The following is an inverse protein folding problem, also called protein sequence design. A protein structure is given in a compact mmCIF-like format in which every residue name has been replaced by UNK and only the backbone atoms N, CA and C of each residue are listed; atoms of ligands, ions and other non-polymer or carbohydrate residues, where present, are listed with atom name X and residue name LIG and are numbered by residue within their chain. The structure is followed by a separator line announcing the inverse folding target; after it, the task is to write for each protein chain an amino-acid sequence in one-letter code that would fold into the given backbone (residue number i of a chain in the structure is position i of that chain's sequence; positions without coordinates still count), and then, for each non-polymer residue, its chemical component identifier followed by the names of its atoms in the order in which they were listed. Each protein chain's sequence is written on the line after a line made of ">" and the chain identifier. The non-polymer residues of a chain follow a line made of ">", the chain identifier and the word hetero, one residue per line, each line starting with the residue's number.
data_IF_244122787602
#
_entry.id   IF_244122787602
#
_cell.length_a   1.000
_cell.length_b   1.000
_cell.length_c   1.000
_cell.angle_alpha   90.00
_cell.angle_beta   90.00
_cell.angle_gamma   90.00
#
_symmetry.space_group_name_H-M   'P 1'
#
loop_
_entity.id
_entity.type
_entity.pdbx_description
1 polymer ?
#
# COMPACT_ATOMS: atom_id res chain seq x y z
N UNK A 1 -45.66 4.72 86.51
CA UNK A 1 -46.20 2.86 85.99
C UNK A 1 -45.40 2.12 85.54
N UNK A 2 -43.87 2.01 84.67
CA UNK A 2 -43.47 0.81 84.84
C UNK A 2 -44.08 -0.15 83.78
N UNK A 3 -43.46 -0.81 82.73
CA UNK A 3 -43.36 -1.56 81.73
C UNK A 3 -44.18 -2.79 81.82
N UNK A 4 -44.24 -3.81 81.11
CA UNK A 4 -43.17 -4.39 79.68
C UNK A 4 -43.76 -4.54 78.80
N UNK A 5 -43.23 -5.14 77.52
CA UNK A 5 -41.65 -5.41 76.81
C UNK A 5 -42.22 -6.08 75.72
N UNK A 6 -41.31 -6.24 74.57
CA UNK A 6 -40.68 -6.86 73.23
C UNK A 6 -42.23 -7.02 72.67
N UNK A 7 -41.59 -6.63 71.34
CA UNK A 7 -41.08 -7.72 70.30
C UNK A 7 -40.58 -7.02 68.90
N UNK A 8 -40.03 -7.05 67.69
CA UNK A 8 -39.64 -6.27 66.63
C UNK A 8 -39.31 -7.85 65.61
N UNK A 9 -39.47 -8.17 64.69
CA UNK A 9 -39.21 -7.67 63.32
C UNK A 9 -39.68 -7.52 62.07
N UNK A 10 -38.79 -6.64 61.07
CA UNK A 10 -38.72 -6.00 59.89
C UNK A 10 -39.18 -7.65 58.99
N UNK A 11 -39.61 -7.18 57.90
CA UNK A 11 -39.44 -7.58 56.37
C UNK A 11 -39.71 -6.61 55.42
N UNK A 12 -39.40 -6.04 54.82
CA UNK A 12 -39.57 -5.27 53.35
C UNK A 12 -40.40 -5.87 51.98
N UNK A 13 -40.72 -5.28 51.02
CA UNK A 13 -42.08 -4.65 50.46
C UNK A 13 -41.49 -5.45 49.07
N UNK A 14 -42.23 -6.69 48.88
CA UNK A 14 -41.61 -7.03 47.19
C UNK A 14 -41.92 -5.69 46.43
N UNK A 15 -40.98 -5.86 45.12
CA UNK A 15 -41.12 -5.27 44.00
C UNK A 15 -41.12 -5.91 42.77
N UNK A 16 -41.90 -6.36 42.05
CA UNK A 16 -42.10 -7.30 41.09
C UNK A 16 -41.20 -7.18 39.66
N UNK A 17 -40.81 -8.34 39.18
CA UNK A 17 -39.69 -8.32 38.40
C UNK A 17 -40.97 -8.51 37.39
N UNK A 18 -40.92 -7.93 35.91
CA UNK A 18 -41.86 -8.15 34.60
C UNK A 18 -40.51 -8.56 33.37
N UNK A 19 -41.03 -9.54 33.05
CA UNK A 19 -40.34 -10.03 32.13
C UNK A 19 -40.08 -9.67 31.00
N UNK A 20 -38.85 -9.51 30.48
CA UNK A 20 -38.75 -9.35 29.32
C UNK A 20 -38.13 -10.35 28.34
N UNK A 21 -39.12 -10.79 26.76
CA UNK A 21 -38.50 -11.84 26.19
C UNK A 21 -37.36 -11.56 25.81
N UNK A 22 -36.22 -12.57 25.46
CA UNK A 22 -34.80 -12.55 24.64
C UNK A 22 -34.84 -11.78 23.70
N UNK A 23 -34.11 -10.95 22.92
CA UNK A 23 -34.75 -10.46 21.68
C UNK A 23 -34.05 -11.31 20.81
N UNK A 24 -34.69 -11.89 19.89
CA UNK A 24 -34.42 -13.27 18.81
C UNK A 24 -33.26 -11.87 18.15
N UNK A 25 -32.15 -12.56 17.96
CA UNK A 25 -30.54 -12.18 17.41
C UNK A 25 -31.38 -13.13 16.17
N UNK A 26 -31.76 -11.93 15.02
CA UNK A 26 -31.72 -11.94 13.46
C UNK A 26 -30.32 -11.70 13.45
N UNK A 27 -30.03 -13.18 12.60
CA UNK A 27 -28.33 -13.20 12.00
C UNK A 27 -28.28 -12.08 11.15
N UNK A 28 -27.55 -11.10 11.45
CA UNK A 28 -26.59 -10.28 10.81
C UNK A 28 -25.86 -10.72 10.15
N UNK A 29 -26.23 -11.64 8.58
CA UNK A 29 -25.60 -12.40 7.45
C UNK A 29 -25.30 -11.11 6.51
N UNK A 30 -24.58 -10.05 6.97
CA UNK A 30 -24.22 -8.99 5.50
C UNK A 30 -22.75 -8.09 6.56
N UNK A 31 -21.95 -9.06 6.70
CA UNK A 31 -20.85 -8.12 6.80
C UNK A 31 -19.70 -9.04 5.85
N UNK A 32 -19.83 -9.03 5.14
CA UNK A 32 -19.06 -9.61 4.15
C UNK A 32 -18.89 -9.02 3.06
N UNK A 33 -17.89 -8.49 2.69
CA UNK A 33 -16.76 -7.78 0.92
C UNK A 33 -15.80 -6.75 1.48
N UNK A 34 -15.47 -6.45 2.89
CA UNK A 34 -14.56 -5.56 2.90
C UNK A 34 -13.65 -6.20 4.24
N UNK A 35 -13.56 -7.31 3.85
CA UNK A 35 -12.53 -7.57 4.99
C UNK A 35 -11.21 -6.99 4.40
N UNK A 36 -10.56 -5.91 5.17
CA UNK A 36 -9.63 -5.68 5.09
C UNK A 36 -8.45 -6.38 4.69
N UNK A 37 -7.99 -5.96 4.05
CA UNK A 37 -6.94 -6.82 3.64
C UNK A 37 -5.57 -6.45 5.02
N UNK A 38 -5.91 -6.95 5.83
CA UNK A 38 -4.91 -6.53 7.03
C UNK A 38 -3.16 -7.20 7.14
N UNK A 39 -3.28 -7.98 6.16
CA UNK A 39 -1.83 -8.48 5.89
C UNK A 39 -0.95 -6.96 4.81
N UNK A 40 -1.02 -6.28 5.27
CA UNK A 40 0.10 -4.98 4.70
C UNK A 40 1.50 -5.47 5.13
N UNK A 41 2.47 -5.68 4.03
CA UNK A 41 3.97 -5.56 4.02
C UNK A 41 5.09 -4.46 3.54
N UNK A 42 6.00 -4.15 4.49
CA UNK A 42 6.84 -3.53 3.23
C UNK A 42 7.58 -5.04 2.43
N UNK A 43 7.58 -4.38 1.43
CA UNK A 43 8.16 -5.13 0.09
C UNK A 43 9.44 -5.38 -0.04
N UNK A 44 9.69 -6.53 -0.51
CA UNK A 44 11.14 -7.00 -0.14
C UNK A 44 11.77 -7.78 -1.92
N UNK A 45 11.09 -7.72 -2.66
CA UNK A 45 10.83 -8.42 -4.10
C UNK A 45 9.99 -7.95 -4.54
N UNK A 46 10.41 -7.18 -6.09
CA UNK A 46 9.84 -7.14 -7.27
C UNK A 46 9.68 -7.99 -8.39
N UNK A 47 8.50 -8.77 -8.71
CA UNK A 47 8.65 -9.29 -9.51
C UNK A 47 7.01 -8.97 -10.87
N UNK A 48 8.29 -8.60 -12.01
CA UNK A 48 7.22 -8.35 -13.30
C UNK A 48 7.90 -9.02 -14.69
N UNK A 49 7.02 -10.19 -14.55
CA UNK A 49 7.66 -11.30 -15.53
C UNK A 49 7.70 -10.95 -17.38
N UNK A 50 6.90 -9.96 -17.15
CA UNK A 50 7.05 -9.91 -19.08
C UNK A 50 8.16 -9.12 -19.52
N UNK A 51 8.63 -8.53 -18.44
CA UNK A 51 10.24 -7.31 -18.73
C UNK A 51 10.91 -8.03 -17.96
N UNK A 52 11.27 -9.33 -17.36
CA UNK A 52 12.28 -9.91 -17.19
C UNK A 52 12.92 -9.27 -15.64
N UNK A 53 11.81 -8.33 -14.77
CA UNK A 53 12.22 -8.31 -13.89
C UNK A 53 11.78 -8.82 -12.32
N UNK A 54 13.02 -9.64 -11.85
CA UNK A 54 13.11 -9.93 -10.46
C UNK A 54 14.04 -9.25 -9.75
N UNK A 55 13.85 -7.80 -8.83
CA UNK A 55 14.40 -7.77 -8.07
C UNK A 55 14.20 -7.40 -6.74
N UNK A 56 15.47 -7.29 -5.70
CA UNK A 56 15.57 -7.22 -4.48
C UNK A 56 15.12 -5.96 -4.18
N UNK A 57 14.43 -4.93 -3.25
CA UNK A 57 13.85 -4.44 -2.68
C UNK A 57 14.36 -3.55 -1.58
N UNK A 58 14.77 -2.52 -1.81
CA UNK A 58 15.06 -1.62 -0.42
C UNK A 58 14.49 -0.32 0.27
N UNK A 59 15.00 0.10 1.42
CA UNK A 59 14.08 1.45 1.64
C UNK A 59 15.09 2.48 1.19
N UNK A 60 14.20 3.83 0.28
CA UNK A 60 14.75 4.63 0.13
C UNK A 60 14.04 5.97 0.86
N UNK A 61 14.75 6.76 1.10
CA UNK A 61 14.55 8.28 1.53
C UNK A 61 13.97 9.10 0.17
N UNK A 62 14.29 10.50 1.03
CA UNK A 62 14.60 11.72 0.02
C UNK A 62 16.08 12.05 -0.31
N UNK A 63 16.44 12.23 -1.47
CA UNK A 63 17.73 13.03 -1.93
C UNK A 63 17.82 14.75 -1.06
N UNK A 64 19.10 15.11 -0.98
CA UNK A 64 19.29 16.51 -0.76
C UNK A 64 18.23 17.72 -1.59
N UNK A 65 17.65 17.23 -2.57
CA UNK A 65 16.92 18.08 -3.62
C UNK A 65 15.60 17.77 -2.79
N UNK A 66 14.98 17.39 -1.74
CA UNK A 66 13.79 16.51 -1.17
C UNK A 66 13.15 15.83 -2.25
N UNK A 67 13.82 15.14 -3.65
CA UNK A 67 12.84 14.13 -4.16
C UNK A 67 13.49 13.03 -3.58
N UNK A 68 12.14 11.94 -4.37
CA UNK A 68 12.56 10.30 -3.70
C UNK A 68 13.50 9.70 -4.23
N UNK A 69 14.58 8.84 -3.70
CA UNK A 69 16.04 8.69 -3.67
C UNK A 69 15.78 7.52 -4.82
N UNK A 70 17.08 6.87 -5.44
CA UNK A 70 17.14 5.84 -6.12
C UNK A 70 18.06 4.80 -5.08
N UNK A 71 17.50 3.54 -5.75
CA UNK A 71 18.38 2.76 -5.13
C UNK A 71 19.63 2.65 -5.72
N UNK A 72 20.81 2.09 -4.65
CA UNK A 72 22.08 1.93 -4.81
C UNK A 72 22.98 1.55 -5.81
N UNK A 73 22.15 0.02 -6.14
CA UNK A 73 22.72 -0.54 -7.40
C UNK A 73 21.72 -0.53 -8.23
N UNK A 74 22.04 -0.89 -9.67
CA UNK A 74 21.37 -0.74 -10.50
C UNK A 74 20.64 -2.17 -11.23
N UNK A 75 20.75 -3.45 -10.88
CA UNK A 75 19.71 -4.11 -10.24
C UNK A 75 18.82 -4.29 -9.69
N UNK A 76 18.87 -3.39 -8.69
CA UNK A 76 18.07 -3.05 -7.23
C UNK A 76 16.73 -2.46 -7.76
N UNK A 77 15.71 -2.17 -6.68
CA UNK A 77 14.85 -1.16 -6.76
C UNK A 77 14.11 -0.49 -5.58
N UNK A 78 14.05 0.70 -5.19
CA UNK A 78 13.95 1.45 -4.11
C UNK A 78 12.23 1.59 -3.86
N UNK A 79 11.84 1.32 -2.73
CA UNK A 79 10.80 1.57 -2.23
C UNK A 79 10.96 2.62 -1.23
N UNK A 80 9.81 3.87 -1.46
CA UNK A 80 9.98 4.82 -0.60
C UNK A 80 9.00 4.76 0.69
N UNK A 81 10.31 4.91 1.51
CA UNK A 81 9.83 4.21 2.82
C UNK A 81 8.46 5.32 3.41
N UNK A 82 8.07 6.11 2.94
CA UNK A 82 6.75 7.17 3.40
C UNK A 82 5.44 7.18 2.89
N UNK A 83 5.62 6.42 1.46
CA UNK A 83 4.19 5.78 0.70
C UNK A 83 3.82 4.27 2.04
N UNK A 84 2.96 3.95 0.72
CA UNK A 84 2.00 2.87 1.27
C UNK A 84 3.14 1.28 1.45
N UNK A 85 2.74 0.21 2.19
CA UNK A 85 2.92 -1.02 2.14
C UNK A 85 2.04 -1.63 1.04
N UNK A 86 2.68 -2.68 1.03
CA UNK A 86 2.32 -3.73 -0.20
C UNK A 86 0.83 -3.98 0.76
N UNK A 87 -0.33 -4.11 -0.24
CA UNK A 87 -1.69 -4.42 0.22
C UNK A 87 -2.59 -3.16 1.54
N UNK A 88 -1.77 -2.41 1.81
CA UNK A 88 -1.92 -0.97 2.11
C UNK A 88 -2.80 -0.22 1.49
N UNK A 89 -4.12 0.43 1.64
CA UNK A 89 -4.63 2.01 1.17
C UNK A 89 -3.49 2.97 0.73
N UNK A 90 -3.17 3.35 -0.15
CA UNK A 90 -2.73 4.25 -0.89
C UNK A 90 -1.77 4.20 -1.69
N UNK A 91 -0.47 4.60 -2.00
CA UNK A 91 0.21 4.45 -3.65
C UNK A 91 1.66 3.85 -2.52
N UNK A 92 2.13 2.48 -3.18
CA UNK A 92 3.35 1.96 -2.82
C UNK A 92 4.25 2.50 -3.94
N UNK A 93 5.34 3.43 -3.68
CA UNK A 93 5.87 3.78 -4.32
C UNK A 93 7.46 3.05 -4.89
N UNK A 94 7.70 2.80 -6.33
CA UNK A 94 9.16 2.53 -6.19
C UNK A 94 9.78 2.88 -7.58
N UNK A 95 11.29 2.95 -7.43
CA UNK A 95 12.09 3.79 -8.38
C UNK A 95 13.08 2.74 -8.77
N UNK A 96 13.75 2.50 -9.80
CA UNK A 96 14.91 1.92 -10.21
C UNK A 96 15.70 2.54 -11.87
N UNK A 97 16.98 2.49 -11.57
CA UNK A 97 17.84 2.66 -13.03
C UNK A 97 17.14 2.62 -14.18
N UNK A 98 17.14 3.42 -15.17
CA UNK A 98 17.38 2.86 -16.41
C UNK A 98 18.56 2.45 -17.52
N UNK A 99 19.36 2.80 -17.04
CA UNK A 99 20.52 2.26 -17.52
C UNK A 99 22.07 3.05 -16.49
N UNK A 100 23.12 2.30 -16.82
CA UNK A 100 24.75 3.15 -16.20
C UNK A 100 25.51 3.34 -17.21
N UNK A 101 27.12 3.60 -17.10
CA UNK A 101 27.28 3.58 -18.04
C UNK A 101 28.29 2.23 -18.55
N UNK A 102 27.59 0.98 -18.12
CA UNK A 102 27.65 -0.31 -18.20
C UNK A 102 26.70 -1.20 -19.07
N UNK A 103 25.71 -0.20 -19.12
CA UNK A 103 24.82 -0.90 -19.36
C UNK A 103 23.32 -0.76 -19.57
N UNK A 104 21.80 -1.13 -19.42
CA UNK A 104 20.50 -1.08 -19.64
C UNK A 104 20.61 -1.85 -17.97
N UNK A 105 19.54 -1.14 -17.26
CA UNK A 105 19.54 -1.39 -15.57
C UNK A 105 17.86 -1.85 -15.18
N UNK A 106 17.62 -2.17 -14.23
CA UNK A 106 16.93 -2.57 -13.93
C UNK A 106 15.23 -2.55 -14.74
N UNK A 107 15.26 -1.27 -14.95
CA UNK A 107 13.78 -0.72 -15.18
C UNK A 107 13.51 -0.15 -17.01
N UNK A 108 15.14 -0.90 -17.05
CA UNK A 108 15.58 -0.70 -18.95
C UNK A 108 14.70 -0.51 -19.56
N UNK A 109 13.59 -1.74 -19.40
CA UNK A 109 12.55 -1.72 -20.42
C UNK A 109 10.98 -1.79 -19.77
N UNK A 110 11.14 -0.63 -18.52
CA UNK A 110 9.90 -0.27 -17.91
C UNK A 110 8.91 0.31 -18.64
N UNK A 111 8.75 0.73 -19.97
CA UNK A 111 8.41 1.42 -21.26
C UNK A 111 7.19 0.51 -22.40
N UNK A 112 7.91 -1.07 -21.97
CA UNK A 112 7.39 -1.81 -22.51
C UNK A 112 6.05 -2.30 -21.84
N UNK A 113 6.04 -2.67 -20.78
CA UNK A 113 4.90 -2.71 -20.34
C UNK A 113 3.52 -2.59 -21.06
N UNK A 114 2.68 -3.48 -20.83
CA UNK A 114 1.05 -3.30 -21.41
C UNK A 114 0.24 -3.27 -20.39
N UNK A 115 -1.05 -2.72 -20.35
CA UNK A 115 -2.02 -2.63 -19.48
C UNK A 115 -2.38 -4.35 -19.59
N UNK A 116 -2.79 -4.67 -18.07
CA UNK A 116 -3.30 -6.11 -17.72
C UNK A 116 -1.88 -6.66 -17.60
N UNK A 117 -0.93 -6.35 -17.56
CA UNK A 117 0.10 -7.15 -17.24
C UNK A 117 0.58 -7.16 -15.61
N UNK A 118 0.81 -8.37 -15.10
CA UNK A 118 1.15 -8.25 -13.59
C UNK A 118 2.34 -7.98 -13.12
N UNK A 119 2.26 -6.97 -11.76
CA UNK A 119 3.42 -6.55 -11.32
C UNK A 119 3.16 -7.67 -10.08
N UNK A 120 4.21 -7.90 -9.28
CA UNK A 120 4.37 -8.70 -7.80
C UNK A 120 5.29 -8.27 -7.10
N UNK A 121 4.63 -7.54 -5.53
CA UNK A 121 5.21 -7.66 -4.41
C UNK A 121 5.24 -8.78 -3.51
N UNK A 122 6.34 -8.64 -2.89
CA UNK A 122 6.80 -10.15 -1.97
C UNK A 122 7.65 -9.93 -1.00
N UNK A 123 7.39 -10.49 0.35
CA UNK A 123 7.92 -10.45 1.56
C UNK A 123 8.28 -12.09 2.30
N UNK A 124 9.13 -13.26 1.47
CA UNK A 124 8.64 -14.09 2.15
C UNK A 124 7.53 -15.27 1.76
N UNK A 125 6.89 -15.69 2.10
CA UNK A 125 5.43 -16.33 2.08
C UNK A 125 4.79 -15.59 0.97
N UNK A 126 4.47 -14.20 1.81
CA UNK A 126 3.51 -12.55 1.73
C UNK A 126 3.41 -12.45 -0.24
N UNK A 127 2.64 -12.68 -0.93
CA UNK A 127 2.92 -12.01 -2.04
C UNK A 127 1.54 -11.19 -2.23
N UNK A 128 1.19 -9.96 -3.23
CA UNK A 128 0.24 -9.40 -4.06
C UNK A 128 0.39 -8.64 -4.71
N UNK A 129 -0.67 -9.65 -5.95
CA UNK A 129 -0.33 -9.11 -7.46
C UNK A 129 -1.32 -8.18 -7.78
N UNK A 130 -0.33 -7.18 -8.76
CA UNK A 130 -1.13 -5.52 -9.08
C UNK A 130 -1.04 -6.16 -10.64
N UNK A 131 -2.17 -4.78 -11.14
CA UNK A 131 -2.33 -5.36 -13.11
C UNK A 131 -2.37 -4.07 -13.23
N UNK A 132 -1.05 -3.59 -14.22
CA UNK A 132 -0.93 -2.49 -15.18
C UNK A 132 -2.41 -2.12 -15.71
N UNK A 133 -2.32 -0.41 -14.81
CA UNK A 133 -3.41 0.48 -15.97
C UNK A 133 -3.43 1.44 -16.46
N UNK A 134 -1.95 1.93 -16.22
CA UNK A 134 -1.12 3.06 -16.82
C UNK A 134 0.02 2.90 -17.12
N UNK A 135 0.80 3.30 -18.06
CA UNK A 135 2.13 3.47 -18.53
C UNK A 135 1.92 4.55 -19.61
N UNK A 136 3.50 5.86 -18.55
CA UNK A 136 2.85 6.72 -19.41
C UNK A 136 4.38 7.53 -19.09
N UNK A 137 5.00 8.49 -20.52
CA UNK A 137 6.18 9.42 -20.38
C UNK A 137 5.52 10.74 -20.15
N UNK A 138 6.33 11.27 -19.04
CA UNK A 138 6.31 12.57 -18.85
C UNK A 138 7.77 13.47 -19.32
N UNK A 139 7.22 14.35 -19.54
CA UNK A 139 8.84 15.23 -19.31
C UNK A 139 9.02 15.26 -18.09
N UNK A 140 10.00 15.25 -17.38
CA UNK A 140 10.75 15.64 -16.19
C UNK A 140 9.97 16.87 -15.07
N UNK A 141 9.48 18.00 -15.66
CA UNK A 141 8.88 18.98 -15.28
C UNK A 141 7.00 19.05 -15.02
N UNK A 142 6.51 17.49 -15.84
CA UNK A 142 5.24 17.46 -15.98
C UNK A 142 4.83 16.05 -15.03
N UNK A 143 5.78 15.74 -14.37
CA UNK A 143 5.15 14.60 -13.65
C UNK A 143 4.40 14.79 -12.43
N UNK A 144 2.95 14.03 -12.72
CA UNK A 144 2.10 14.33 -11.96
C UNK A 144 2.85 13.88 -10.34
N UNK A 145 3.63 14.32 -9.61
CA UNK A 145 4.04 13.87 -8.29
C UNK A 145 2.55 13.83 -7.38
N UNK A 146 1.87 14.91 -7.71
CA UNK A 146 0.58 14.59 -6.68
C UNK A 146 -0.37 13.03 -6.60
N UNK A 147 -0.49 12.97 -8.02
CA UNK A 147 -0.83 11.54 -8.28
C UNK A 147 -0.29 10.08 -7.41
N UNK A 148 0.90 10.40 -7.91
CA UNK A 148 1.83 9.39 -7.20
C UNK A 148 2.29 9.36 -5.85
N UNK A 149 2.42 10.49 -5.28
CA UNK A 149 3.00 10.57 -3.65
C UNK A 149 1.62 10.65 -2.53
N UNK A 150 0.62 11.61 -3.03
CA UNK A 150 -0.65 11.43 -1.91
C UNK A 150 -0.87 10.76 -1.50
N UNK A 151 -1.77 10.84 -0.71
CA UNK A 151 -2.20 10.25 0.32
C UNK A 151 -3.57 9.14 -1.08
N UNK A 152 -4.24 8.04 -1.13
CA UNK A 152 -5.07 7.56 -1.62
C UNK A 152 -6.47 6.68 -1.04
N UNK A 153 -7.40 6.80 -1.26
CA UNK A 153 -8.40 5.64 -0.51
C UNK A 153 -7.93 4.17 -1.55
N UNK A 154 -7.23 3.89 -2.84
CA UNK A 154 -7.38 2.95 -3.86
C UNK A 154 -6.03 1.80 -3.24
N UNK A 155 -5.62 1.18 -3.77
CA UNK A 155 -4.23 -0.03 -3.37
C UNK A 155 -3.82 0.24 -4.54
N UNK A 156 -2.47 1.08 -4.73
CA UNK A 156 -2.15 1.52 -6.11
C UNK A 156 -0.52 1.29 -5.93
N UNK A 157 -0.02 0.92 -6.73
CA UNK A 157 1.43 0.56 -7.17
C UNK A 157 1.52 1.50 -8.44
N UNK A 158 2.96 2.25 -7.74
CA UNK A 158 3.79 3.54 -8.66
C UNK A 158 5.04 2.60 -8.92
N UNK A 159 5.18 2.76 -10.69
CA UNK A 159 6.70 2.36 -10.30
C UNK A 159 7.11 3.61 -11.59
N UNK A 160 8.34 4.05 -11.05
CA UNK A 160 9.02 5.26 -12.01
C UNK A 160 10.43 4.81 -12.34
N UNK A 161 10.50 5.37 -13.74
CA UNK A 161 12.42 5.29 -13.88
C UNK A 161 12.47 6.66 -14.76
N UNK A 162 13.98 6.92 -14.80
CA UNK A 162 14.23 7.73 -15.75
C UNK A 162 13.73 7.49 -17.23
N UNK A 163 13.74 8.45 -18.20
CA UNK A 163 13.64 7.93 -19.47
C UNK A 163 14.27 9.18 -20.90
N UNK A 164 14.25 9.11 -21.88
CA UNK A 164 14.34 9.76 -22.95
C UNK A 164 16.18 10.26 -22.91
N UNK A 165 16.06 11.05 -23.60
CA UNK A 165 17.77 11.28 -24.23
C UNK A 165 18.45 12.13 -22.76
N UNK A 166 19.65 11.27 -22.13
CA UNK A 166 20.22 11.74 -21.36
C UNK A 166 21.12 13.60 -21.80
N UNK A 167 20.85 14.12 -20.44
CA UNK A 167 21.86 15.66 -20.73
C UNK A 167 22.72 15.78 -19.77
N UNK A 168 23.99 16.34 -19.98
CA UNK A 168 25.20 15.96 -18.60
C UNK A 168 25.04 17.22 -17.23
N UNK A 169 24.12 17.85 -17.86
CA UNK A 169 24.03 19.15 -17.04
C UNK A 169 22.42 18.76 -15.94
N UNK A 170 21.50 18.50 -17.16
CA UNK A 170 20.50 18.25 -16.53
C UNK A 170 20.25 16.48 -16.04
N UNK A 171 20.61 15.78 -16.20
CA UNK A 171 20.34 14.52 -16.91
C UNK A 171 19.26 13.93 -17.24
N UNK A 172 18.27 12.77 -17.34
CA UNK A 172 17.16 12.28 -18.35
C UNK A 172 16.30 13.52 -18.21
N UNK A 173 15.76 13.69 -19.24
CA UNK A 173 14.65 14.62 -19.47
C UNK A 173 13.08 14.15 -19.43
N UNK A 174 12.86 12.82 -19.31
CA UNK A 174 11.67 11.99 -18.99
C UNK A 174 11.67 11.30 -17.93
N UNK A 175 10.45 11.14 -17.28
CA UNK A 175 9.81 9.65 -16.96
C UNK A 175 9.08 9.05 -17.31
N UNK A 176 9.21 7.70 -16.80
CA UNK A 176 8.13 6.82 -17.36
C UNK A 176 7.64 5.98 -15.65
N UNK A 177 6.24 6.45 -15.74
CA UNK A 177 5.07 5.95 -14.47
C UNK A 177 4.31 5.61 -14.84
N UNK A 178 4.45 3.90 -14.11
CA UNK A 178 3.67 2.98 -15.05
C UNK A 178 2.41 3.09 -13.25
N UNK A 179 1.36 3.48 -13.44
CA UNK A 179 0.35 2.74 -12.92
C UNK A 179 -0.33 1.29 -12.53
N UNK A 180 -0.51 0.61 -11.03
CA UNK A 180 -0.99 -0.69 -11.26
C UNK A 180 -2.07 -0.65 -10.15
N UNK A 181 -3.00 -1.50 -10.32
CA UNK A 181 -3.80 -1.24 -8.80
C UNK A 181 -3.67 -3.29 -8.60
N UNK A 182 -4.45 -3.26 -7.12
CA UNK A 182 -4.56 -4.24 -6.27
C UNK A 182 -5.16 -5.22 -7.26
N UNK A 183 -5.11 -6.29 -7.72
CA UNK A 183 -5.88 -7.75 -7.84
C UNK A 183 -6.89 -7.38 -6.91
N UNK A 184 -8.40 -7.77 -7.15
CA UNK A 184 -9.36 -8.21 -5.97
C UNK A 184 -9.33 -9.74 -6.04
#
# INVERSE_FOLDING_TARGET
>A
MIAPGADAPDADAKLTTVGFAEPLVLATTEIDRQSFRTDTFIPKRLKIPSIDVNAVIQPVGKDRLDRMDTPTETDEVGWYRYGAKAGATGNVVLSGHLDDLSGPAIFANLGDLRLGESVTLQRGKKAIAYEVVSVERYRLEDVPLASIFAATQAERLQLITCAGPYDPEYGYRDRIVVTAIAKS
#
